data_IF_498169898544
#
_entry.id   IF_498169898544
#
_cell.length_a   1.000
_cell.length_b   1.000
_cell.length_c   1.000
_cell.angle_alpha   90.00
_cell.angle_beta   90.00
_cell.angle_gamma   90.00
#
_symmetry.space_group_name_H-M   'P 1'
#
loop_
_entity.id
_entity.type
_entity.pdbx_description
1 polymer ?
#
# COMPACT_ATOMS: atom_id res chain seq x y z
N UNK A 1 8.07 -0.48 -33.42
CA UNK A 1 8.41 -1.39 -31.80
C UNK A 1 8.37 -3.01 -32.19
N UNK A 2 9.59 -3.94 -31.76
CA UNK A 2 9.75 -4.67 -31.72
C UNK A 2 8.33 -6.07 -31.51
N UNK A 3 7.81 -6.85 -32.10
CA UNK A 3 6.77 -7.87 -31.66
C UNK A 3 7.66 -8.48 -30.51
N UNK A 4 7.14 -9.00 -29.10
CA UNK A 4 7.45 -9.61 -28.06
C UNK A 4 6.95 -10.71 -28.49
N UNK A 5 8.05 -11.59 -28.14
CA UNK A 5 7.56 -13.59 -28.28
C UNK A 5 7.51 -14.21 -27.18
N UNK A 6 7.15 -15.80 -27.32
CA UNK A 6 7.05 -16.44 -26.18
C UNK A 6 8.00 -16.68 -25.39
N UNK A 7 9.11 -16.89 -26.64
CA UNK A 7 10.36 -17.07 -25.81
C UNK A 7 11.19 -16.15 -24.56
N UNK A 8 10.90 -14.84 -25.30
CA UNK A 8 11.42 -13.59 -24.20
C UNK A 8 10.09 -13.49 -23.01
N UNK A 9 9.03 -13.91 -22.96
CA UNK A 9 8.56 -13.95 -21.97
C UNK A 9 8.46 -14.95 -21.11
N UNK A 10 8.89 -15.94 -21.16
CA UNK A 10 9.32 -17.15 -20.39
C UNK A 10 10.54 -17.06 -19.88
N UNK A 11 11.62 -16.15 -20.58
CA UNK A 11 13.16 -16.25 -19.98
C UNK A 11 12.71 -14.74 -18.77
N UNK A 12 11.82 -13.68 -19.20
CA UNK A 12 11.93 -12.59 -18.19
C UNK A 12 11.01 -12.55 -17.06
N UNK A 13 10.40 -13.78 -17.02
CA UNK A 13 9.75 -13.96 -15.46
C UNK A 13 10.95 -15.08 -14.95
N UNK A 14 11.84 -15.42 -15.08
CA UNK A 14 12.85 -15.95 -14.41
C UNK A 14 14.16 -15.18 -13.75
N UNK A 15 13.85 -13.81 -13.75
CA UNK A 15 14.58 -13.13 -13.32
C UNK A 15 13.66 -11.86 -12.75
N UNK A 16 13.35 -12.04 -11.59
CA UNK A 16 12.55 -11.07 -10.40
C UNK A 16 13.52 -11.44 -8.93
N UNK A 17 14.40 -10.44 -8.85
CA UNK A 17 14.62 -9.68 -7.80
C UNK A 17 13.37 -9.54 -7.05
N UNK A 18 13.02 -10.27 -5.64
CA UNK A 18 11.61 -9.50 -5.18
C UNK A 18 12.47 -8.41 -4.99
N UNK A 19 10.94 -7.22 -5.24
CA UNK A 19 11.14 -6.15 -5.17
C UNK A 19 11.84 -5.46 -3.63
N UNK A 20 12.09 -5.16 -3.10
CA UNK A 20 12.20 -4.32 -1.89
C UNK A 20 11.03 -3.30 -1.55
N UNK A 21 10.19 -4.26 -0.37
CA UNK A 21 9.16 -3.58 -0.06
C UNK A 21 8.84 -3.02 0.98
N UNK A 22 9.85 -1.95 1.03
CA UNK A 22 10.20 -0.96 2.51
C UNK A 22 9.75 0.55 1.95
N UNK A 23 8.79 1.20 3.05
CA UNK A 23 8.79 2.69 3.20
C UNK A 23 10.01 2.98 4.36
N UNK A 24 10.51 4.43 3.72
CA UNK A 24 11.17 5.34 4.78
C UNK A 24 10.24 6.10 5.41
N UNK A 25 9.71 6.01 7.17
CA UNK A 25 9.29 6.55 7.40
C UNK A 25 10.15 8.01 8.07
N UNK A 26 9.78 9.11 8.44
CA UNK A 26 10.06 9.97 9.04
C UNK A 26 9.57 10.19 10.50
N UNK A 27 8.32 9.97 10.53
CA UNK A 27 7.68 9.94 11.90
C UNK A 27 8.42 8.88 12.85
N UNK A 28 8.77 8.11 12.11
CA UNK A 28 9.34 6.58 12.86
C UNK A 28 10.84 6.69 13.25
N UNK A 29 11.24 7.91 12.15
CA UNK A 29 13.14 7.66 11.53
C UNK A 29 13.24 5.92 11.26
N UNK A 30 12.70 5.54 11.40
CA UNK A 30 13.00 4.10 10.79
C UNK A 30 12.02 3.76 9.37
N UNK A 31 12.78 2.81 8.76
CA UNK A 31 11.99 1.56 7.92
C UNK A 31 11.17 1.08 8.20
N UNK A 32 9.79 0.64 7.35
CA UNK A 32 9.09 -0.34 7.63
C UNK A 32 9.25 -0.79 6.43
N UNK A 33 8.85 -2.35 6.61
CA UNK A 33 9.13 -3.73 5.83
C UNK A 33 7.19 -3.75 5.44
N UNK A 34 6.97 -3.95 4.43
CA UNK A 34 5.56 -4.03 4.18
C UNK A 34 5.69 -5.44 3.02
N UNK A 35 4.46 -6.15 2.98
CA UNK A 35 4.28 -7.27 2.09
C UNK A 35 3.49 -6.95 1.03
N UNK A 36 3.61 -7.56 -0.34
CA UNK A 36 2.51 -7.80 -1.70
C UNK A 36 1.18 -8.34 -0.83
N UNK A 37 -0.26 -7.66 -1.05
CA UNK A 37 -0.98 -8.49 -0.30
C UNK A 37 -1.93 -9.39 -2.30
N UNK A 38 -2.95 -9.63 -2.39
CA UNK A 38 -3.78 -10.04 -3.21
C UNK A 38 -4.63 -8.66 -4.09
N UNK A 39 -4.16 -8.52 -5.10
CA UNK A 39 -4.36 -7.58 -5.64
C UNK A 39 -6.30 -7.43 -5.77
N UNK A 40 -7.10 -8.26 -5.51
CA UNK A 40 -8.30 -8.36 -5.24
C UNK A 40 -8.48 -7.68 -4.34
N UNK A 41 -8.00 -7.40 -3.23
CA UNK A 41 -8.49 -6.66 -2.12
C UNK A 41 -7.81 -5.12 -2.05
N UNK A 42 -6.60 -4.87 -2.86
CA UNK A 42 -6.48 -3.83 -2.98
C UNK A 42 -7.77 -2.67 -3.78
N UNK A 43 -8.22 -3.29 -4.98
CA UNK A 43 -9.45 -3.38 -6.04
C UNK A 43 -10.36 -3.15 -5.46
N UNK A 44 -10.83 -4.05 -4.18
CA UNK A 44 -12.11 -3.80 -3.28
C UNK A 44 -11.79 -2.39 -2.38
N UNK A 45 -10.94 -2.11 -1.77
CA UNK A 45 -10.54 -1.20 -1.02
C UNK A 45 -10.90 0.38 -2.09
N UNK A 46 -10.13 0.36 -3.34
CA UNK A 46 -10.13 1.06 -4.22
C UNK A 46 -11.71 1.68 -4.65
N UNK A 47 -12.43 0.40 -4.84
CA UNK A 47 -13.95 0.49 -5.30
C UNK A 47 -14.59 1.04 -4.08
N UNK A 48 -14.58 0.94 -2.52
CA UNK A 48 -15.26 1.24 -1.66
C UNK A 48 -14.64 2.44 -1.52
N UNK A 49 -13.94 3.12 -1.88
CA UNK A 49 -13.60 4.61 -1.75
C UNK A 49 -14.60 5.19 -2.84
N UNK A 50 -14.23 4.73 -3.74
CA UNK A 50 -14.81 5.39 -5.11
C UNK A 50 -16.45 5.29 -4.98
N UNK A 51 -17.02 4.72 -4.66
CA UNK A 51 -18.52 4.25 -4.65
C UNK A 51 -19.38 5.14 -3.30
N UNK A 52 -17.73 5.45 -2.11
CA UNK A 52 -18.10 6.72 -1.45
C UNK A 52 -18.61 5.88 0.07
N UNK A 53 -18.48 4.58 0.00
CA UNK A 53 -18.03 3.68 1.01
C UNK A 53 -17.45 3.95 2.34
N UNK A 54 -16.03 4.34 2.00
CA UNK A 54 -15.15 4.83 2.60
C UNK A 54 -14.02 6.05 2.09
N UNK A 55 -13.65 6.70 2.94
CA UNK A 55 -13.01 8.04 2.40
C UNK A 55 -11.54 7.24 1.89
N UNK A 56 -11.28 8.64 1.03
CA UNK A 56 -9.96 8.15 0.59
C UNK A 56 -8.85 7.89 1.82
N UNK A 57 -8.86 9.06 2.80
CA UNK A 57 -7.90 8.88 3.81
C UNK A 57 -8.29 7.16 4.40
N UNK A 58 -9.60 6.76 5.33
CA UNK A 58 -9.55 6.02 5.63
C UNK A 58 -9.31 4.98 4.64
N UNK A 59 -9.40 4.75 3.54
CA UNK A 59 -8.31 3.88 2.26
C UNK A 59 -7.07 3.63 2.29
N UNK A 60 -6.60 4.53 2.70
CA UNK A 60 -4.69 4.79 2.92
C UNK A 60 -4.42 3.74 3.93
N UNK A 61 -5.51 3.91 4.78
CA UNK A 61 -4.94 3.97 6.43
C UNK A 61 -5.65 1.67 6.49
N UNK A 62 -6.27 1.73 5.76
CA UNK A 62 -6.93 0.21 5.24
C UNK A 62 -5.93 -0.35 4.51
N UNK A 63 -5.18 -0.03 3.35
CA UNK A 63 -4.22 -0.75 2.66
C UNK A 63 -2.78 -0.59 3.33
N UNK A 64 -2.43 0.54 4.00
CA UNK A 64 -1.24 -0.04 4.79
C UNK A 64 -1.61 -1.14 5.74
N UNK A 65 -2.64 -0.88 6.90
CA UNK A 65 -3.19 -1.95 7.83
C UNK A 65 -2.92 -3.36 7.16
N UNK A 66 -3.09 -3.58 5.62
CA UNK A 66 -3.67 -4.97 5.26
C UNK A 66 -1.91 -5.09 4.43
N UNK A 67 -1.41 -4.40 4.23
CA UNK A 67 0.08 -4.68 3.89
C UNK A 67 1.48 -4.63 4.96
N UNK A 68 1.09 -4.21 6.10
CA UNK A 68 2.15 -4.48 6.96
C UNK A 68 2.07 -5.47 7.82
N UNK A 69 2.34 -6.62 8.11
CA UNK A 69 1.82 -7.56 9.49
C UNK A 69 1.77 -6.85 10.89
N UNK A 70 3.02 -5.76 11.61
CA UNK A 70 3.23 -5.70 12.51
C UNK A 70 1.84 -4.72 12.82
N UNK A 71 1.32 -4.23 12.02
CA UNK A 71 0.01 -3.50 12.37
C UNK A 71 -1.47 -4.27 13.06
N UNK A 72 -1.18 -5.27 12.10
CA UNK A 72 -2.25 -6.27 12.54
C UNK A 72 -2.01 -7.09 13.92
N UNK A 73 -0.76 -6.94 14.65
CA UNK A 73 -0.20 -7.59 15.80
C UNK A 73 -1.61 -7.45 17.44
N UNK A 74 -2.28 -8.18 17.83
CA UNK A 74 -3.17 -8.26 18.54
C UNK A 74 -3.18 -7.17 20.12
N UNK A 75 -1.90 -7.46 20.17
CA UNK A 75 -1.00 -7.19 21.43
C UNK A 75 -0.64 -5.14 21.28
N UNK A 76 -0.56 -5.06 20.33
CA UNK A 76 -0.15 -3.97 19.61
C UNK A 76 -1.72 -3.21 19.42
N UNK A 77 -2.90 -3.47 19.16
CA UNK A 77 -4.75 -3.01 18.78
C UNK A 77 -4.89 -2.83 20.38
N UNK A 78 -4.25 -3.94 21.10
CA UNK A 78 -5.05 -3.52 22.69
C UNK A 78 -4.57 -2.57 23.19
N UNK A 79 -3.16 -2.48 23.53
CA UNK A 79 -2.46 -1.55 23.63
C UNK A 79 -2.38 -0.10 23.71
N UNK A 80 -3.12 0.09 21.80
CA UNK A 80 -3.80 1.40 21.61
C UNK A 80 -4.89 1.72 21.87
N UNK A 81 -5.78 0.66 22.05
CA UNK A 81 -7.39 0.79 22.43
C UNK A 81 -8.34 0.83 21.19
N UNK A 82 -7.57 0.12 20.18
CA UNK A 82 -8.85 0.18 19.30
C UNK A 82 -9.29 -1.25 19.49
N UNK A 83 -10.79 -1.27 18.77
CA UNK A 83 -11.10 -2.22 18.84
C UNK A 83 -12.02 -2.37 17.41
N UNK A 84 -12.97 -1.69 16.99
CA UNK A 84 -14.13 -1.38 16.01
C UNK A 84 -13.80 -1.46 14.49
N UNK A 85 -11.99 -0.87 14.60
CA UNK A 85 -11.94 0.12 13.39
C UNK A 85 -9.73 -0.20 13.04
N UNK A 86 -9.89 -2.04 13.19
CA UNK A 86 -8.16 -1.90 13.47
C UNK A 86 -7.28 -1.43 12.35
N UNK A 87 -7.58 -0.69 10.99
CA UNK A 87 -6.60 -0.03 10.44
C UNK A 87 -6.71 1.59 11.13
N UNK A 88 -7.39 2.04 12.34
CA UNK A 88 -7.20 3.14 12.79
C UNK A 88 -5.62 3.27 13.28
N UNK A 89 -5.58 2.06 13.63
CA UNK A 89 -3.87 1.81 14.03
C UNK A 89 -3.01 2.45 13.80
N UNK A 90 -2.86 2.71 12.30
CA UNK A 90 -1.82 3.28 11.30
C UNK A 90 -2.11 4.84 11.83
N UNK A 91 -3.40 5.06 11.98
CA UNK A 91 -3.22 6.73 12.22
C UNK A 91 -2.87 7.57 13.58
N UNK A 92 -2.96 6.33 14.29
CA UNK A 92 -2.29 6.26 15.60
C UNK A 92 -0.64 6.27 16.17
N UNK A 93 -0.15 5.20 14.88
CA UNK A 93 1.46 5.06 15.03
C UNK A 93 1.82 6.42 14.12
N UNK A 94 1.09 6.54 13.12
CA UNK A 94 1.62 8.03 12.36
C UNK A 94 1.44 9.90 12.73
N UNK A 95 0.86 9.40 14.07
CA UNK A 95 0.21 10.89 15.02
C UNK A 95 -0.42 11.53 13.94
N UNK A 96 -1.62 10.95 13.45
CA UNK A 96 -2.60 12.07 12.33
C UNK A 96 -1.05 12.54 11.23
N UNK A 97 -0.33 12.02 10.99
CA UNK A 97 0.50 12.80 9.81
C UNK A 97 -0.21 12.46 8.54
N UNK A 98 -1.00 12.98 7.97
CA UNK A 98 -1.91 12.41 6.63
C UNK A 98 -1.07 12.76 5.61
N UNK A 99 0.25 13.23 5.36
CA UNK A 99 0.83 13.54 4.47
C UNK A 99 1.46 12.05 4.06
N UNK A 100 2.24 11.87 5.19
CA UNK A 100 3.19 10.55 5.33
C UNK A 100 2.12 9.16 5.13
N UNK A 101 1.73 9.39 5.50
CA UNK A 101 -0.09 7.93 5.66
C UNK A 101 0.15 8.05 4.20
N UNK A 102 -0.58 8.95 3.08
CA UNK A 102 -0.72 9.32 1.98
C UNK A 102 0.33 8.50 1.25
N UNK A 103 1.43 8.88 1.66
CA UNK A 103 2.70 9.03 0.87
C UNK A 103 3.11 7.06 0.40
N UNK A 104 2.68 6.44 1.92
CA UNK A 104 2.98 5.00 2.24
C UNK A 104 2.05 4.54 1.58
N UNK A 105 0.80 4.58 1.31
CA UNK A 105 -0.32 4.03 0.66
C UNK A 105 0.10 4.19 -0.62
N UNK A 106 0.52 5.07 -1.04
CA UNK A 106 0.87 5.50 -2.70
C UNK A 106 2.47 4.67 -2.74
N UNK A 107 3.42 4.49 -2.45
CA UNK A 107 4.16 3.86 -1.98
C UNK A 107 3.85 2.40 -2.41
N UNK A 108 2.93 1.59 -1.87
CA UNK A 108 2.51 0.38 -1.64
C UNK A 108 1.25 0.24 -3.13
N UNK A 109 0.82 1.14 -3.43
CA UNK A 109 -0.08 1.12 -4.58
C UNK A 109 0.92 1.29 -5.90
N UNK A 110 2.00 1.81 -5.96
CA UNK A 110 2.95 2.12 -6.90
C UNK A 110 3.07 0.89 -7.36
N UNK A 111 3.35 -0.32 -6.65
CA UNK A 111 3.65 -2.27 -6.71
C UNK A 111 2.61 -2.82 -7.60
N UNK A 112 1.50 -1.94 -7.96
CA UNK A 112 -0.28 -2.80 -8.56
C UNK A 112 0.04 -1.83 -9.54
N UNK A 113 1.10 -1.11 -9.63
CA UNK A 113 0.85 -0.15 -11.27
C UNK A 113 -0.05 1.44 -11.38
N UNK A 114 -0.24 1.37 -9.58
CA UNK A 114 -1.10 3.08 -9.12
C UNK A 114 0.31 3.76 -9.30
N UNK A 115 0.69 4.20 -10.01
CA UNK A 115 1.78 5.70 -10.34
C UNK A 115 1.13 7.06 -10.51
N UNK A 116 0.61 7.42 -9.33
CA UNK A 116 0.46 8.32 -8.95
C UNK A 116 1.31 9.70 -10.70
N UNK A 117 2.38 9.43 -10.50
CA UNK A 117 3.41 10.35 -11.30
C UNK A 117 3.24 9.52 -13.07
N UNK A 118 2.79 8.68 -12.78
CA UNK A 118 2.51 8.16 -14.90
C UNK A 118 1.24 8.16 -15.52
N UNK A 119 0.06 8.21 -14.17
CA UNK A 119 -1.44 8.86 -14.29
C UNK A 119 -1.30 10.59 -15.15
N UNK A 120 -0.58 11.31 -14.64
CA UNK A 120 -0.13 12.58 -15.16
C UNK A 120 0.41 12.69 -16.30
N UNK A 121 1.30 12.12 -16.92
CA UNK A 121 1.77 11.81 -17.77
C UNK A 121 0.53 11.18 -18.91
N UNK A 122 -0.23 10.52 -18.76
CA UNK A 122 -0.98 10.21 -19.73
C UNK A 122 -2.19 11.09 -19.90
N UNK A 123 -2.19 12.32 -19.37
CA UNK A 123 -3.05 13.23 -19.82
C UNK A 123 -2.78 14.34 -20.63
N UNK A 124 -1.72 14.24 -21.12
CA UNK A 124 -0.74 14.69 -21.75
C UNK A 124 -1.56 14.21 -23.51
#
# INVERSE_FOLDING_TARGET
MKKLTIEELLQSKKITQKPKMYFDSEVLDRRIDFEKIDPSKIMEALFDAKDGNMSVHNTNLYIIYLSVPMFRNQQMLEKYGIKDSPYKIVEEIFENNVMEITNFADTILSIYGFDAKKIEKLKK
#
